data_IF_090030187744
#
_entry.id   IF_090030187744
#
_cell.length_a   1.000
_cell.length_b   1.000
_cell.length_c   1.000
_cell.angle_alpha   90.00
_cell.angle_beta   90.00
_cell.angle_gamma   90.00
#
_symmetry.space_group_name_H-M   'P 1'
#
loop_
_entity.id
_entity.type
_entity.pdbx_description
1 polymer ?
#
# COMPACT_ATOMS: atom_id res chain seq x y z
N UNK A 1 1.91 30.06 6.62
CA UNK A 1 2.78 28.50 6.03
C UNK A 1 2.26 27.51 5.78
N UNK A 2 1.90 26.87 4.54
CA UNK A 2 0.97 25.60 4.61
C UNK A 2 2.01 24.04 5.39
N UNK A 3 1.68 23.62 5.48
CA UNK A 3 2.41 22.55 6.22
C UNK A 3 1.21 21.18 6.07
N UNK A 4 2.46 20.38 5.72
CA UNK A 4 1.75 18.62 5.82
C UNK A 4 2.45 17.57 6.96
N UNK A 5 1.42 16.87 7.16
CA UNK A 5 1.64 16.07 7.90
C UNK A 5 2.00 14.27 7.57
N UNK A 6 3.23 13.68 7.46
CA UNK A 6 3.55 12.79 6.65
C UNK A 6 3.21 11.89 7.87
N UNK A 7 2.86 10.33 7.70
CA UNK A 7 3.00 9.37 8.75
C UNK A 7 3.89 8.30 7.68
N UNK A 8 4.69 7.48 7.71
CA UNK A 8 5.43 7.00 6.93
C UNK A 8 5.25 5.31 8.16
N UNK A 9 4.43 4.47 7.77
CA UNK A 9 4.33 3.26 8.36
C UNK A 9 5.00 2.06 8.12
N UNK A 10 6.12 1.63 9.24
CA UNK A 10 6.80 0.66 9.38
C UNK A 10 6.10 -1.17 9.76
N UNK A 11 6.13 -1.71 8.97
CA UNK A 11 4.97 -2.92 8.84
C UNK A 11 5.92 -3.83 8.86
N UNK A 12 5.46 -5.36 9.55
CA UNK A 12 5.92 -6.44 9.17
C UNK A 12 5.19 -7.01 7.50
N UNK A 13 6.11 -8.13 7.23
CA UNK A 13 5.23 -8.99 6.21
C UNK A 13 4.88 -10.04 6.19
N UNK A 14 4.14 -10.03 5.76
CA UNK A 14 3.60 -11.71 6.17
C UNK A 14 3.56 -12.03 5.07
N UNK A 15 3.43 -13.73 4.94
CA UNK A 15 3.03 -14.32 3.08
C UNK A 15 1.82 -14.25 3.23
N UNK A 16 1.00 -14.28 3.67
CA UNK A 16 -0.60 -13.89 3.35
C UNK A 16 -0.79 -12.32 3.15
N UNK A 17 -1.22 -11.93 1.76
CA UNK A 17 -1.18 -10.82 1.55
C UNK A 17 -2.20 -9.83 2.04
N UNK A 18 -3.54 -11.26 2.25
CA UNK A 18 -4.75 -10.31 3.32
C UNK A 18 -4.22 -9.81 4.92
N UNK A 19 -3.24 -10.90 5.34
CA UNK A 19 -3.20 -10.69 6.42
C UNK A 19 -2.57 -8.91 6.83
N UNK A 20 -1.28 -8.89 5.76
CA UNK A 20 -0.81 -7.58 5.68
C UNK A 20 -1.77 -6.57 5.34
N UNK A 21 -2.51 -6.22 4.18
CA UNK A 21 -3.33 -5.46 4.10
C UNK A 21 -4.05 -5.00 5.68
N UNK A 22 -4.90 -6.19 6.38
CA UNK A 22 -5.47 -6.00 7.15
C UNK A 22 -4.92 -5.49 8.37
N UNK A 23 -3.31 -5.65 8.88
CA UNK A 23 -2.71 -5.04 9.70
C UNK A 23 -2.44 -3.15 9.45
N UNK A 24 -2.65 -3.14 8.35
CA UNK A 24 -2.85 -1.91 7.83
C UNK A 24 -3.69 -0.69 8.12
N UNK A 25 -4.75 -1.66 8.56
CA UNK A 25 -6.36 -0.42 8.88
C UNK A 25 -6.00 0.46 10.65
N UNK A 26 -5.30 -0.75 11.55
CA UNK A 26 -5.28 -0.18 12.90
C UNK A 26 -4.30 1.01 13.20
N UNK A 27 -2.61 0.79 12.07
CA UNK A 27 -2.30 1.64 11.55
C UNK A 27 -2.34 2.91 11.19
N UNK A 28 -3.32 3.10 10.09
CA UNK A 28 -3.55 4.23 9.61
C UNK A 28 -4.42 4.60 10.60
N UNK A 29 -5.47 4.44 10.99
CA UNK A 29 -6.05 5.26 11.59
C UNK A 29 -5.39 5.57 12.91
N UNK A 30 -4.67 5.38 13.71
CA UNK A 30 -3.75 6.06 14.29
C UNK A 30 -2.58 6.79 13.42
N UNK A 31 -2.21 6.71 12.10
CA UNK A 31 -2.12 7.47 11.58
C UNK A 31 -2.99 9.07 11.69
N UNK A 32 -3.99 8.80 11.31
CA UNK A 32 -5.20 9.61 10.84
C UNK A 32 -5.74 10.51 12.37
N UNK A 33 -5.49 10.04 13.45
CA UNK A 33 -5.89 10.41 14.54
C UNK A 33 -4.74 11.24 14.89
N UNK A 34 -3.34 10.82 14.77
CA UNK A 34 -2.30 11.91 15.07
C UNK A 34 -2.47 13.03 13.98
N UNK A 35 -3.46 13.19 13.12
CA UNK A 35 -3.16 14.56 12.19
C UNK A 35 -2.45 14.24 10.65
N UNK A 36 -2.06 13.38 10.12
CA UNK A 36 -1.62 12.67 9.16
C UNK A 36 -2.21 12.78 8.16
N UNK A 37 -2.29 13.89 6.97
CA UNK A 37 -2.64 14.21 5.59
C UNK A 37 -1.87 13.00 4.71
N UNK A 38 -1.15 12.54 4.54
CA UNK A 38 -0.21 11.40 3.96
C UNK A 38 0.19 10.37 4.81
N UNK A 39 -0.01 9.36 4.22
CA UNK A 39 -0.05 7.86 4.59
C UNK A 39 1.32 7.04 3.73
N UNK A 40 2.49 6.74 3.89
CA UNK A 40 3.09 6.00 3.08
C UNK A 40 3.81 4.50 3.84
N UNK A 41 3.54 3.76 2.46
CA UNK A 41 3.91 2.25 2.84
C UNK A 41 5.67 2.42 2.44
N UNK A 42 6.06 0.87 3.48
CA UNK A 42 7.31 0.46 2.70
C UNK A 42 7.62 0.14 1.58
N UNK A 43 8.73 -0.53 1.33
CA UNK A 43 9.11 -0.90 -0.25
C UNK A 43 8.30 -2.63 -0.06
N UNK A 44 7.89 -2.82 -0.80
CA UNK A 44 7.48 -4.71 -0.70
C UNK A 44 6.50 -4.82 0.11
N UNK A 45 5.68 -3.73 0.69
CA UNK A 45 5.14 -4.03 1.87
C UNK A 45 4.35 -5.58 2.15
N UNK A 46 3.35 -5.55 0.84
CA UNK A 46 2.80 -7.08 0.85
C UNK A 46 3.51 -8.23 0.24
N UNK A 47 4.95 -8.35 -0.08
CA UNK A 47 5.35 -9.63 -0.38
C UNK A 47 6.61 -9.75 -0.04
N UNK A 48 6.97 -11.04 0.93
CA UNK A 48 8.31 -11.69 1.50
C UNK A 48 9.43 -11.13 0.33
N UNK A 49 10.30 -10.42 1.06
CA UNK A 49 11.42 -9.97 -0.01
C UNK A 49 12.21 -10.27 -0.52
N UNK A 50 12.08 -11.32 -1.12
CA UNK A 50 12.98 -12.80 -2.18
C UNK A 50 12.81 -12.74 -3.59
N UNK A 51 13.34 -12.72 -4.50
CA UNK A 51 13.70 -12.61 -5.77
C UNK A 51 12.50 -13.47 -6.30
N UNK A 52 12.33 -15.29 -6.01
CA UNK A 52 11.06 -16.06 -6.31
C UNK A 52 9.89 -15.47 -6.01
N UNK A 53 9.84 -14.78 -4.93
CA UNK A 53 7.92 -14.66 -4.84
C UNK A 53 7.84 -13.44 -5.49
N UNK A 54 8.53 -12.51 -6.48
CA UNK A 54 7.89 -11.28 -6.74
C UNK A 54 6.58 -11.98 -7.91
N UNK A 55 7.44 -12.51 -9.00
CA UNK A 55 6.45 -12.66 -10.07
C UNK A 55 5.29 -13.70 -9.28
N UNK A 56 4.90 -14.13 -8.21
CA UNK A 56 4.00 -15.11 -7.60
C UNK A 56 2.91 -14.14 -7.26
N UNK A 57 3.65 -13.03 -6.52
CA UNK A 57 2.70 -12.21 -5.72
C UNK A 57 2.50 -11.03 -6.51
N UNK A 58 3.00 -10.82 -7.85
CA UNK A 58 2.25 -9.26 -8.83
C UNK A 58 0.97 -9.71 -8.97
N UNK A 59 0.60 -8.31 -9.00
CA UNK A 59 -1.08 -8.37 -9.63
C UNK A 59 -1.07 -7.12 -10.60
N UNK A 60 -1.86 -7.13 -11.80
CA UNK A 60 -2.22 -6.02 -12.52
C UNK A 60 -2.96 -5.11 -11.67
N UNK A 61 -2.56 -3.71 -12.23
CA UNK A 61 -3.25 -2.27 -12.01
C UNK A 61 -4.93 -2.93 -11.69
N UNK A 62 -5.61 -2.33 -10.47
CA UNK A 62 -6.77 -2.65 -10.65
C UNK A 62 -7.38 -3.95 -10.17
N UNK A 63 -6.15 -4.45 -9.57
CA UNK A 63 -6.59 -6.54 -8.88
C UNK A 63 -7.20 -5.99 -7.58
N UNK A 64 -6.63 -7.22 -6.87
CA UNK A 64 -7.67 -7.12 -5.51
C UNK A 64 -6.44 -6.72 -4.77
N UNK A 65 -5.32 -6.00 -4.53
CA UNK A 65 -4.16 -5.31 -3.55
C UNK A 65 -4.69 -3.45 -4.49
N UNK A 66 -4.57 -3.39 -5.32
CA UNK A 66 -4.81 -2.38 -5.89
C UNK A 66 -6.19 -1.89 -5.38
N UNK A 67 -7.80 -2.65 -4.91
CA UNK A 67 -8.96 -2.21 -4.84
C UNK A 67 -8.69 -2.08 -3.28
N UNK A 68 -8.39 -3.00 -2.24
CA UNK A 68 -8.01 -2.56 -1.10
C UNK A 68 -7.06 -1.64 -0.44
N UNK A 69 -5.93 -1.23 -1.54
CA UNK A 69 -5.32 -0.04 -1.02
C UNK A 69 -6.48 1.40 -1.63
N UNK A 70 -6.95 1.64 -2.45
CA UNK A 70 -7.84 2.19 -2.95
C UNK A 70 -9.02 2.37 -1.83
N UNK A 71 -9.57 1.47 -1.41
CA UNK A 71 -10.77 1.48 -0.50
C UNK A 71 -10.36 2.03 0.94
N UNK A 72 -9.04 2.12 1.47
CA UNK A 72 -8.82 2.46 2.62
C UNK A 72 -8.06 3.92 2.37
N UNK A 73 -7.25 3.81 1.21
CA UNK A 73 -7.26 5.43 1.07
C UNK A 73 -9.03 6.66 1.78
N UNK A 74 -10.15 5.84 0.57
CA UNK A 74 -11.41 6.60 0.80
C UNK A 74 -11.79 6.40 1.62
N UNK A 75 -11.71 5.14 2.77
CA UNK A 75 -12.38 4.83 4.32
C UNK A 75 -11.58 6.26 5.25
N UNK A 76 -10.39 6.22 4.67
CA UNK A 76 -9.67 7.26 6.08
C UNK A 76 -9.55 8.93 5.55
N UNK A 77 -9.84 9.06 4.39
CA UNK A 77 -10.12 10.26 3.41
C UNK A 77 -8.72 10.70 3.78
N UNK A 78 -7.61 10.10 3.06
CA UNK A 78 -5.99 9.89 3.75
C UNK A 78 -5.47 10.43 2.01
N UNK A 79 -4.56 11.05 1.64
CA UNK A 79 -3.52 10.61 0.49
C UNK A 79 -2.35 9.81 1.05
N UNK A 80 -2.58 8.65 -0.04
CA UNK A 80 -2.31 7.13 0.40
C UNK A 80 -1.26 6.51 -0.97
N UNK A 81 0.45 7.01 -0.22
CA UNK A 81 1.52 6.42 -1.08
C UNK A 81 1.61 4.94 -0.89
N UNK A 82 0.92 3.93 -1.48
CA UNK A 82 0.53 2.94 -1.67
C UNK A 82 1.44 2.12 -2.31
N UNK A 83 2.44 1.95 -1.56
CA UNK A 83 3.35 0.69 -2.52
C UNK A 83 4.33 1.17 -1.32
N UNK A 84 5.69 0.02 -1.90
CA UNK A 84 5.42 -0.61 -3.14
C UNK A 84 5.06 -2.35 -3.01
N UNK A 85 4.34 -2.54 -4.05
CA UNK A 85 3.83 -4.36 -4.53
C UNK A 85 4.89 -4.57 -5.86
N UNK A 86 4.49 -5.92 -5.68
CA UNK A 86 5.26 -6.61 -7.12
C UNK A 86 3.66 -6.10 -8.53
N UNK A 87 3.93 -5.36 -8.97
CA UNK A 87 3.01 -5.27 -10.24
C UNK A 87 3.47 -5.76 -11.41
N UNK A 88 2.42 -6.26 -12.53
CA UNK A 88 2.58 -7.15 -13.72
C UNK A 88 1.93 -6.25 -14.33
N UNK A 89 2.37 -6.22 -15.68
CA UNK A 89 1.31 -6.12 -16.80
C UNK A 89 0.68 -7.03 -17.66
N UNK A 90 -0.10 -7.03 -18.81
CA UNK A 90 -1.12 -8.12 -19.48
C UNK A 90 0.35 -9.27 -19.86
N UNK A 91 1.25 -8.78 -20.45
CA UNK A 91 2.55 -9.68 -20.91
C UNK A 91 3.19 -10.44 -19.84
N UNK A 92 3.15 -10.20 -18.54
CA UNK A 92 3.41 -10.62 -17.76
C UNK A 92 4.99 -10.38 -16.98
N UNK A 93 5.22 -9.12 -17.63
CA UNK A 93 6.14 -8.61 -16.68
C UNK A 93 6.22 -7.77 -15.55
N UNK A 94 7.37 -8.07 -14.85
CA UNK A 94 7.09 -7.65 -13.37
C UNK A 94 7.88 -6.31 -12.90
N UNK A 95 7.18 -5.82 -12.35
CA UNK A 95 7.71 -4.52 -11.67
C UNK A 95 7.98 -4.16 -10.51
N UNK A 96 8.44 -3.50 -9.57
CA UNK A 96 8.62 -2.85 -8.32
C UNK A 96 7.18 -1.09 -8.42
N UNK A 97 6.40 -1.61 -7.98
CA UNK A 97 5.26 -0.74 -8.10
C UNK A 97 4.57 -0.19 -7.12
N UNK A 98 4.24 1.55 -7.27
CA UNK A 98 4.04 1.95 -6.16
C UNK A 98 2.78 2.92 -6.75
N UNK A 99 1.49 3.07 -5.96
CA UNK A 99 0.43 3.46 -6.24
C UNK A 99 0.43 5.05 -5.46
N UNK A 100 -0.39 5.53 -5.80
CA UNK A 100 -0.69 7.03 -5.32
C UNK A 100 -1.99 7.27 -5.21
N UNK A 101 -2.96 7.27 -4.21
CA UNK A 101 -4.51 7.33 -4.13
C UNK A 101 -4.43 8.87 -3.78
N UNK A 102 -5.33 9.51 -3.89
CA UNK A 102 -6.10 10.82 -3.70
C UNK A 102 -7.01 10.33 -2.23
N UNK A 103 -7.64 11.70 -1.84
CA UNK A 103 -8.81 10.75 -0.32
C UNK A 103 -9.92 10.45 -0.75
N UNK A 104 -10.25 10.09 -2.42
CA UNK A 104 -11.45 9.68 -2.73
C UNK A 104 -11.25 8.13 -3.08
N UNK A 105 -9.68 7.36 -2.99
CA UNK A 105 -9.26 6.45 -3.03
C UNK A 105 -9.11 6.43 -4.78
#
# INVERSE_FOLDING_TARGET
MASMTIAQLQTHVFPDKTKNIETLRPLIRKAKNSGADLVCLPEMFNCPYETPNFPVYAEKAGGPVWQALSDLAKEFGIYFSAGSVPGCDQDGHVFNTAYVFDRSG
#
